data_IF_260982396931
#
_entry.id   IF_260982396931
#
_cell.length_a   1.000
_cell.length_b   1.000
_cell.length_c   1.000
_cell.angle_alpha   90.00
_cell.angle_beta   90.00
_cell.angle_gamma   90.00
#
_symmetry.space_group_name_H-M   'P 1'
#
loop_
_entity.id
_entity.type
_entity.pdbx_description
1 polymer ?
#
# COMPACT_ATOMS: atom_id res chain seq x y z
N UNK A 1 -2.06 12.35 12.19
CA UNK A 1 -2.68 10.98 12.11
C UNK A 1 -2.85 11.10 13.30
N UNK A 2 -4.39 9.71 13.40
CA UNK A 2 -4.96 8.88 15.06
C UNK A 2 -3.44 8.44 15.13
N UNK A 3 -3.06 8.09 16.53
CA UNK A 3 -2.08 6.84 17.26
C UNK A 3 -2.25 5.50 16.30
N UNK A 4 -1.01 4.85 15.82
CA UNK A 4 -0.93 3.57 15.61
C UNK A 4 -0.90 3.18 16.69
N UNK A 5 -1.64 1.94 17.35
CA UNK A 5 -1.89 1.37 19.13
C UNK A 5 -1.43 -0.33 18.20
N UNK A 6 -0.90 -0.78 19.12
CA UNK A 6 0.07 -2.39 18.39
C UNK A 6 -0.66 -2.80 19.86
N UNK A 7 -1.80 -3.77 20.01
CA UNK A 7 -1.98 -4.48 20.69
C UNK A 7 -1.54 -5.93 20.65
N UNK A 8 -0.24 -6.68 21.10
CA UNK A 8 -0.18 -7.40 21.50
C UNK A 8 0.44 -7.44 19.62
N UNK A 9 0.03 -8.60 18.94
CA UNK A 9 0.14 -9.17 17.00
C UNK A 9 -0.61 -8.29 16.61
N UNK A 10 -1.90 -7.62 16.92
CA UNK A 10 -2.68 -6.84 16.15
C UNK A 10 -2.87 -5.32 15.94
N UNK A 11 -2.78 -4.68 15.04
CA UNK A 11 -2.70 -3.34 14.70
C UNK A 11 -4.18 -2.38 14.95
N UNK A 12 -4.24 -1.33 15.70
CA UNK A 12 -5.45 -0.96 15.75
C UNK A 12 -5.68 0.48 15.41
N UNK A 13 -6.15 0.74 14.16
CA UNK A 13 -6.24 2.46 13.78
C UNK A 13 -7.87 2.83 13.82
N UNK A 14 -7.94 4.35 14.11
CA UNK A 14 -8.94 4.68 14.01
C UNK A 14 -9.14 5.21 12.68
N UNK A 15 -10.20 4.91 12.50
CA UNK A 15 -10.43 4.89 10.54
C UNK A 15 -10.87 6.16 10.58
N UNK A 16 -10.10 7.00 9.60
CA UNK A 16 -10.70 8.30 9.16
C UNK A 16 -10.85 8.14 7.67
N UNK A 17 -11.38 9.53 7.50
CA UNK A 17 -10.96 10.13 5.88
C UNK A 17 -9.85 9.47 5.37
N UNK A 18 -8.54 10.57 5.60
CA UNK A 18 -7.57 10.18 4.98
C UNK A 18 -7.08 8.64 5.34
N UNK A 19 -7.38 7.89 6.24
CA UNK A 19 -6.71 6.49 6.55
C UNK A 19 -7.52 5.82 5.23
N UNK A 20 -9.01 5.66 5.03
CA UNK A 20 -9.71 5.41 4.21
C UNK A 20 -9.63 6.01 2.65
N UNK A 21 -8.52 7.19 2.33
CA UNK A 21 -8.27 7.48 1.17
C UNK A 21 -6.86 6.82 0.86
N UNK A 22 -5.68 6.44 2.04
CA UNK A 22 -4.42 5.86 1.81
C UNK A 22 -5.02 4.49 1.45
N UNK A 23 -5.92 3.99 2.10
CA UNK A 23 -5.73 1.92 1.58
C UNK A 23 -6.88 2.15 0.50
N UNK A 24 -7.77 2.99 0.10
CA UNK A 24 -8.30 2.85 -1.09
C UNK A 24 -7.22 3.12 -2.37
N UNK A 25 -6.30 4.04 -2.20
CA UNK A 25 -5.54 4.16 -3.14
C UNK A 25 -4.11 3.03 -3.23
N UNK A 26 -4.08 2.19 -1.98
CA UNK A 26 -3.09 1.34 -2.41
C UNK A 26 -3.90 0.19 -3.00
N UNK A 27 -5.36 0.26 -2.70
CA UNK A 27 -6.20 -1.05 -3.40
C UNK A 27 -6.07 -1.28 -4.73
N UNK A 28 -6.27 0.28 -5.20
CA UNK A 28 -6.65 0.70 -6.40
C UNK A 28 -5.19 0.28 -7.01
N UNK A 29 -3.70 1.00 -6.67
CA UNK A 29 -2.86 0.40 -6.88
C UNK A 29 -2.11 -1.14 -7.24
N UNK A 30 -2.88 -2.02 -6.07
CA UNK A 30 -2.90 -3.10 -6.05
C UNK A 30 -3.74 -3.97 -7.23
N UNK A 31 -4.82 -3.60 -7.54
CA UNK A 31 -5.79 -3.94 -8.25
C UNK A 31 -5.14 -3.69 -9.81
N UNK A 32 -4.32 -2.54 -10.16
CA UNK A 32 -3.59 -2.12 -11.38
C UNK A 32 -2.53 -3.19 -11.38
N UNK A 33 -1.59 -3.17 -10.45
CA UNK A 33 -0.29 -4.45 -10.62
C UNK A 33 -0.73 -5.39 -10.87
N UNK A 34 -1.84 -6.40 -10.39
CA UNK A 34 -2.34 -7.18 -10.86
C UNK A 34 -2.78 -7.69 -12.02
N UNK A 35 -3.32 -6.40 -13.04
CA UNK A 35 -3.83 -6.46 -14.51
C UNK A 35 -2.89 -5.88 -15.58
N UNK A 36 -1.83 -5.27 -15.00
CA UNK A 36 -0.78 -4.69 -15.50
C UNK A 36 0.50 -5.70 -15.45
N UNK A 37 0.65 -7.07 -16.28
CA UNK A 37 2.41 -7.56 -15.57
C UNK A 37 3.43 -6.98 -16.58
N UNK A 38 3.07 -6.54 -17.10
CA UNK A 38 4.00 -6.47 -18.29
C UNK A 38 5.23 -5.48 -17.99
N UNK A 39 5.19 -4.57 -16.79
CA UNK A 39 6.41 -3.69 -16.10
C UNK A 39 6.90 -4.96 -15.27
N UNK A 40 8.12 -4.79 -15.18
CA UNK A 40 9.35 -5.44 -14.64
C UNK A 40 9.36 -5.28 -13.44
N UNK A 41 8.81 -4.10 -13.07
CA UNK A 41 8.66 -4.01 -11.32
C UNK A 41 7.19 -4.97 -10.79
N UNK A 42 6.40 -4.51 -11.51
CA UNK A 42 5.46 -5.71 -11.23
C UNK A 42 5.44 -7.27 -11.41
N UNK A 43 6.37 -7.62 -12.35
CA UNK A 43 6.69 -9.06 -12.62
C UNK A 43 7.49 -9.82 -11.49
N UNK A 44 8.50 -8.92 -11.00
CA UNK A 44 9.57 -9.34 -10.11
C UNK A 44 8.52 -9.31 -8.61
N UNK A 45 7.76 -8.44 -8.30
CA UNK A 45 7.00 -8.20 -6.71
C UNK A 45 6.08 -9.36 -7.09
N UNK A 46 5.22 -9.91 -8.29
CA UNK A 46 4.70 -11.53 -8.50
C UNK A 46 5.68 -12.74 -7.78
N UNK A 47 7.27 -12.61 -8.60
CA UNK A 47 7.27 -13.82 -8.75
C UNK A 47 8.26 -13.40 -7.21
N UNK A 48 8.28 -12.65 -6.29
CA UNK A 48 8.91 -12.87 -4.59
C UNK A 48 7.56 -12.74 -4.07
N UNK A 49 6.02 -12.93 -4.59
CA UNK A 49 5.53 -13.38 -3.59
C UNK A 49 4.94 -12.14 -2.67
N UNK A 50 5.68 -10.76 -3.03
CA UNK A 50 5.41 -9.83 -2.15
C UNK A 50 3.62 -9.22 -2.57
N UNK A 51 3.07 -9.74 -3.27
CA UNK A 51 1.33 -9.38 -3.70
C UNK A 51 1.08 -10.51 -3.91
N UNK A 52 -0.21 -11.04 -2.94
CA UNK A 52 -0.96 -12.19 -3.46
C UNK A 52 -2.62 -11.39 -4.01
N UNK A 53 -3.50 -12.10 -4.74
CA UNK A 53 -4.51 -11.59 -5.56
C UNK A 53 -5.36 -11.66 -4.02
N UNK A 54 -5.97 -13.09 -3.67
CA UNK A 54 -6.68 -13.54 -2.80
C UNK A 54 -6.05 -12.78 -1.71
N UNK A 55 -5.39 -12.32 -1.31
CA UNK A 55 -4.89 -11.51 0.13
C UNK A 55 -5.28 -9.95 0.22
N UNK A 56 -5.29 -9.64 -1.01
CA UNK A 56 -6.13 -8.04 -1.87
C UNK A 56 -6.98 -8.07 -1.60
N UNK A 57 -8.32 -9.14 -2.25
CA UNK A 57 -9.64 -8.96 -2.35
C UNK A 57 -9.74 -9.42 -0.30
N UNK A 58 -9.47 -10.14 0.14
CA UNK A 58 -9.59 -10.05 1.68
C UNK A 58 -9.36 -8.75 2.28
N UNK A 59 -8.10 -8.55 1.91
CA UNK A 59 -8.08 -7.10 2.41
C UNK A 59 -8.59 -5.69 1.97
N UNK A 60 -9.46 -5.49 1.01
CA UNK A 60 -10.59 -4.98 0.80
C UNK A 60 -11.68 -5.08 0.91
N UNK A 61 -12.42 -6.34 1.60
CA UNK A 61 -13.15 -6.85 2.17
C UNK A 61 -13.34 -6.64 3.41
N UNK A 62 -12.08 -6.27 4.08
CA UNK A 62 -12.16 -6.59 5.56
C UNK A 62 -12.38 -5.02 5.43
N UNK A 63 -11.43 -3.89 5.12
CA UNK A 63 -11.55 -2.40 5.15
C UNK A 63 -12.65 -1.85 4.53
N UNK A 64 -13.69 -2.44 4.06
CA UNK A 64 -14.70 -1.73 3.62
C UNK A 64 -15.78 -2.37 4.63
N UNK A 65 -15.65 -3.36 5.14
CA UNK A 65 -16.78 -3.04 6.80
C UNK A 65 -16.60 -2.04 7.58
N UNK A 66 -16.17 -1.29 7.51
CA UNK A 66 -15.76 -0.32 8.70
C UNK A 66 -15.76 1.14 8.32
N UNK A 67 -16.73 2.01 8.73
CA UNK A 67 -16.93 3.19 8.64
C UNK A 67 -16.31 4.05 9.29
N UNK A 68 -15.63 6.08 8.52
CA UNK A 68 -15.41 6.32 9.83
C UNK A 68 -15.65 6.81 10.97
N UNK A 69 -14.71 6.97 11.67
CA UNK A 69 -15.17 6.86 13.67
C UNK A 69 -14.93 5.77 14.18
N UNK A 70 -14.72 4.77 13.43
CA UNK A 70 -14.51 3.12 13.79
C UNK A 70 -13.41 2.81 14.02
N UNK A 71 -12.78 1.46 15.08
CA UNK A 71 -11.30 1.09 14.92
C UNK A 71 -11.51 0.05 14.11
N UNK A 72 -10.54 -0.10 12.74
CA UNK A 72 -10.51 -1.36 12.60
C UNK A 72 -8.93 -1.90 12.89
N UNK A 73 -8.82 -3.28 13.24
CA UNK A 73 -7.62 -4.20 13.52
C UNK A 73 -7.11 -5.30 12.56
N UNK A 74 -6.12 -5.39 12.20
CA UNK A 74 -5.19 -5.78 11.44
C UNK A 74 -4.82 -6.89 12.10
N UNK A 75 -4.55 -8.44 11.71
CA UNK A 75 -3.56 -9.30 12.20
C UNK A 75 -2.59 -8.87 11.72
N UNK A 76 -1.36 -9.69 12.70
CA UNK A 76 -0.06 -10.20 11.47
C UNK A 76 0.21 -9.98 10.01
N UNK A 77 -0.61 -10.98 9.95
CA UNK A 77 -0.45 -11.06 8.52
C UNK A 77 -1.20 -9.87 7.71
N UNK A 78 -2.04 -9.34 7.65
CA UNK A 78 -2.41 -8.03 7.16
C UNK A 78 -1.83 -6.91 7.03
N UNK A 79 -1.18 -6.72 8.33
CA UNK A 79 -0.05 -5.95 8.47
C UNK A 79 1.07 -5.93 8.02
N UNK A 80 1.19 -7.41 7.35
CA UNK A 80 2.61 -7.21 6.82
C UNK A 80 2.03 -7.14 5.52
N UNK A 81 1.18 -7.33 5.02
CA UNK A 81 0.47 -7.28 3.59
C UNK A 81 -0.16 -5.76 3.35
N UNK A 82 -0.41 -4.99 3.77
CA UNK A 82 -0.56 -3.75 3.59
C UNK A 82 0.54 -3.16 4.10
N UNK A 83 1.66 -2.98 4.37
CA UNK A 83 3.14 -2.67 4.41
C UNK A 83 3.37 -3.31 2.87
N UNK A 84 3.61 -4.55 2.39
CA UNK A 84 3.99 -4.59 0.90
C UNK A 84 3.29 -3.77 0.19
N UNK A 85 1.70 -3.98 0.23
CA UNK A 85 0.95 -3.38 -0.64
C UNK A 85 1.35 -1.36 -0.75
N UNK A 86 1.96 -1.19 0.48
CA UNK A 86 2.39 0.69 0.63
C UNK A 86 3.61 0.67 0.26
N UNK A 87 4.66 -0.13 0.41
CA UNK A 87 5.91 -0.37 -0.27
C UNK A 87 5.83 -0.11 -2.36
N UNK A 88 5.35 -1.14 -2.60
CA UNK A 88 5.12 -1.05 -3.82
C UNK A 88 4.20 -0.20 -4.43
N UNK A 89 3.02 0.11 -4.15
CA UNK A 89 1.84 1.60 -4.21
C UNK A 89 2.89 3.11 -4.45
N UNK A 90 4.36 2.99 -3.38
CA UNK A 90 5.15 3.94 -3.41
C UNK A 90 5.74 4.06 -4.12
N UNK A 91 6.64 2.95 -4.66
CA UNK A 91 7.58 2.69 -5.77
C UNK A 91 6.87 3.00 -7.33
N UNK A 92 5.49 2.37 -7.82
CA UNK A 92 4.89 2.40 -8.59
C UNK A 92 4.47 4.36 -8.98
N UNK A 93 4.23 5.39 -7.76
CA UNK A 93 4.25 6.11 -7.88
C UNK A 93 5.17 7.22 -8.23
N UNK A 94 6.45 6.70 -7.68
CA UNK A 94 7.48 6.83 -7.76
C UNK A 94 8.56 7.11 -9.03
N UNK A 95 8.12 6.06 -10.10
CA UNK A 95 8.75 5.77 -11.47
C UNK A 95 7.58 5.63 -13.14
N UNK A 96 8.12 5.14 -13.79
CA UNK A 96 7.56 5.53 -15.19
C UNK A 96 5.90 5.41 -14.57
N UNK A 97 5.42 4.17 -14.19
CA UNK A 97 4.20 3.51 -14.24
C UNK A 97 3.44 4.34 -13.82
N UNK A 98 3.68 5.45 -12.60
CA UNK A 98 2.79 6.40 -11.72
C UNK A 98 2.56 7.72 -13.00
N UNK A 99 3.31 7.95 -14.23
CA UNK A 99 3.44 8.89 -14.80
C UNK A 99 2.05 8.41 -15.57
N UNK A 100 2.68 6.92 -15.99
CA UNK A 100 1.04 6.02 -17.01
C UNK A 100 -0.26 6.11 -16.40
N UNK A 101 0.21 5.97 -14.74
CA UNK A 101 -0.93 5.82 -14.37
C UNK A 101 -2.11 7.37 -14.57
N UNK A 102 -1.09 8.59 -14.13
CA UNK A 102 -1.29 9.90 -14.72
C UNK A 102 -2.20 10.39 -16.12
N UNK A 103 -1.40 9.77 -16.64
CA UNK A 103 -2.04 10.31 -18.12
C UNK A 103 -3.17 9.35 -18.31
N UNK A 104 -3.81 7.77 -17.85
CA UNK A 104 -5.07 7.15 -17.71
C UNK A 104 -5.87 7.94 -17.09
N UNK A 105 -5.45 8.43 -15.93
CA UNK A 105 -6.78 9.13 -14.99
C UNK A 105 -7.68 10.50 -15.37
N UNK A 106 -6.34 10.96 -16.31
CA UNK A 106 -6.65 12.30 -16.63
C UNK A 106 -7.19 11.55 -18.29
N UNK A 107 -7.14 10.88 -19.46
CA UNK A 107 -7.40 10.39 -20.21
C UNK A 107 -8.92 10.11 -19.82
N UNK A 108 -9.45 9.69 -18.45
CA UNK A 108 -10.71 8.77 -18.51
C UNK A 108 -11.40 9.88 -17.78
N UNK A 109 -10.97 11.14 -17.79
CA UNK A 109 -11.70 12.75 -17.50
C UNK A 109 -11.95 12.31 -15.78
N UNK A 110 -11.44 11.16 -15.04
CA UNK A 110 -11.62 10.59 -13.53
C UNK A 110 -10.89 12.21 -12.79
N UNK A 111 -9.62 12.52 -13.04
CA UNK A 111 -9.17 13.70 -12.23
C UNK A 111 -8.10 15.17 -13.32
N UNK A 112 -8.18 15.70 -12.71
CA UNK A 112 -6.74 16.82 -13.79
C UNK A 112 -5.62 16.70 -13.04
N UNK A 113 -4.48 17.09 -13.95
CA UNK A 113 -2.72 17.02 -13.53
C UNK A 113 -2.69 17.51 -12.13
N UNK A 114 -2.95 18.69 -11.63
CA UNK A 114 -2.81 19.54 -10.60
C UNK A 114 -3.36 18.61 -9.36
N UNK A 115 -4.91 18.14 -9.23
CA UNK A 115 -4.94 16.84 -8.50
C UNK A 115 -4.53 16.30 -8.27
N UNK A 116 -4.40 15.02 -8.99
CA UNK A 116 -3.27 13.98 -9.20
C UNK A 116 -2.19 14.32 -8.44
N UNK A 117 -1.31 15.33 -8.74
CA UNK A 117 0.12 15.86 -8.28
C UNK A 117 -0.59 16.09 -6.78
N UNK A 118 -1.52 16.13 -6.24
CA UNK A 118 -1.63 16.93 -5.17
C UNK A 118 -1.78 15.64 -4.03
N UNK A 119 -2.78 14.91 -4.90
CA UNK A 119 -3.60 13.44 -4.23
C UNK A 119 -1.95 12.45 -3.65
N UNK A 120 -1.33 12.97 -5.32
CA UNK A 120 0.17 12.00 -5.08
C UNK A 120 0.90 11.83 -3.83
N UNK A 121 1.11 13.47 -3.97
CA UNK A 121 2.29 13.76 -3.10
C UNK A 121 1.23 13.29 -1.64
N UNK A 122 0.28 13.81 -1.00
CA UNK A 122 -0.41 13.67 0.24
C UNK A 122 -0.34 12.30 0.66
N UNK A 123 -0.57 11.01 -0.44
CA UNK A 123 -0.94 9.50 -0.28
C UNK A 123 1.14 9.38 0.19
N UNK A 124 1.93 9.62 -0.61
CA UNK A 124 3.33 9.36 -0.15
C UNK A 124 4.02 9.69 1.35
N UNK A 125 3.43 10.84 1.58
CA UNK A 125 3.42 11.31 2.78
C UNK A 125 2.67 10.47 4.21
N UNK A 126 1.86 10.31 3.64
CA UNK A 126 1.27 9.43 4.55
C UNK A 126 1.41 7.73 4.78
N UNK A 127 1.95 7.15 3.25
CA UNK A 127 2.63 5.93 2.99
C UNK A 127 3.94 5.99 4.26
N UNK A 128 4.58 7.29 4.13
CA UNK A 128 5.89 6.98 4.35
C UNK A 128 5.37 6.55 6.17
N UNK A 129 4.96 8.05 6.61
CA UNK A 129 4.64 7.32 7.96
C UNK A 129 4.46 6.16 8.35
N UNK A 130 3.32 5.67 8.20
CA UNK A 130 2.92 4.08 7.79
C UNK A 130 3.52 3.03 8.02
N UNK A 131 4.59 3.40 7.17
CA UNK A 131 6.05 2.53 6.38
C UNK A 131 6.83 2.46 7.61
N UNK A 132 7.23 3.52 8.06
CA UNK A 132 8.28 3.83 8.84
C UNK A 132 7.75 3.41 10.68
N UNK A 133 6.29 3.64 10.79
CA UNK A 133 5.43 2.95 12.28
C UNK A 133 5.75 0.99 12.34
N UNK A 134 5.39 0.86 11.15
CA UNK A 134 5.57 -0.77 10.99
C UNK A 134 6.64 -1.03 10.94
N UNK A 135 7.70 -0.45 10.33
CA UNK A 135 8.86 -0.57 10.75
C UNK A 135 9.66 -0.88 12.06
N UNK A 136 9.36 0.16 12.63
CA UNK A 136 9.92 0.46 14.09
C UNK A 136 9.38 -0.91 14.91
N UNK A 137 7.91 -0.70 14.57
CA UNK A 137 7.34 -1.86 15.47
C UNK A 137 7.45 -3.36 15.40
N UNK A 138 8.06 -3.86 14.43
CA UNK A 138 8.18 -5.14 13.88
C UNK A 138 9.48 -5.06 13.88
N UNK A 139 10.71 -4.20 14.47
CA UNK A 139 11.91 -4.38 14.31
C UNK A 139 12.51 -5.63 15.31
N UNK A 140 13.09 -6.83 14.61
CA UNK A 140 13.54 -7.58 15.41
C UNK A 140 12.79 -8.91 14.90
N UNK A 141 11.39 -8.83 14.46
CA UNK A 141 10.41 -9.56 14.04
C UNK A 141 11.49 -10.23 12.27
N UNK A 142 11.52 -11.76 12.82
CA UNK A 142 11.88 -12.14 11.74
C UNK A 142 11.14 -12.73 10.12
N UNK A 143 9.98 -12.71 10.15
CA UNK A 143 9.08 -12.73 9.51
C UNK A 143 9.01 -11.30 8.94
N UNK A 144 8.92 -10.35 9.29
CA UNK A 144 8.73 -8.87 8.77
C UNK A 144 10.34 -8.69 8.16
N UNK A 145 11.68 -9.29 8.34
CA UNK A 145 12.72 -9.40 7.82
C UNK A 145 13.03 -10.05 6.70
N UNK A 146 12.10 -11.19 6.47
CA UNK A 146 12.06 -12.04 5.39
C UNK A 146 11.21 -11.07 4.22
N UNK A 147 9.82 -10.10 4.64
CA UNK A 147 9.10 -9.66 3.74
C UNK A 147 10.07 -8.25 2.91
N UNK A 148 10.84 -7.60 4.11
CA UNK A 148 11.32 -6.23 3.99
C UNK A 148 12.83 -6.62 2.97
N UNK A 149 13.59 -8.03 3.44
CA UNK A 149 14.14 -8.08 2.21
C UNK A 149 14.04 -8.57 1.53
N UNK A 150 12.75 -9.40 0.67
CA UNK A 150 12.16 -9.08 -0.57
C UNK A 150 11.94 -8.34 -1.02
N UNK A 151 11.28 -7.30 -0.75
CA UNK A 151 11.07 -5.67 -0.74
C UNK A 151 12.06 -4.78 -1.58
N UNK A 152 13.51 -5.28 -0.61
CA UNK A 152 14.23 -4.76 -0.99
C UNK A 152 15.27 -4.92 -2.40
N UNK A 153 14.51 -6.28 -2.74
CA UNK A 153 15.15 -7.07 -3.75
C UNK A 153 14.87 -6.41 -4.71
N UNK A 154 13.08 -5.75 -4.85
CA UNK A 154 13.08 -5.14 -5.76
C UNK A 154 13.27 -4.01 -6.45
N UNK A 155 14.80 -3.61 -5.76
CA UNK A 155 15.37 -2.00 -5.82
C UNK A 155 16.74 -2.33 -6.55
N UNK A 156 16.69 -3.72 -6.88
CA UNK A 156 17.94 -3.92 -7.38
C UNK A 156 17.78 -4.97 -9.00
N UNK A 157 16.18 -4.86 -9.57
CA UNK A 157 16.09 -5.13 -10.61
C UNK A 157 15.35 -3.77 -11.63
N UNK A 158 14.96 -2.54 -10.85
CA UNK A 158 14.99 -1.31 -11.86
C UNK A 158 16.50 -0.48 -11.77
#
# INVERSE_FOLDING_TARGET
MPPLVLYGDKLCVKVTREFKQLVNISIAAGKFILIHPNYNLIREAMRLDVIQDCMLEDFEVHNWQYEVGEIISFDTKEIFFFYALLELSCRIFLCEIGDDLEKMAIENEETDEEEFKRVRGFYLRQAEDFLHEIKRSFNGNRQFYELDWKINQLNLTA
#
